data_IF_668363104878
#
_entry.id   IF_668363104878
#
_cell.length_a   1.000
_cell.length_b   1.000
_cell.length_c   1.000
_cell.angle_alpha   90.00
_cell.angle_beta   90.00
_cell.angle_gamma   90.00
#
_symmetry.space_group_name_H-M   'P 1'
#
loop_
_entity.id
_entity.type
_entity.pdbx_description
1 polymer ?
#
# COMPACT_ATOMS: atom_id res chain seq x y z
N UNK A 1 -26.67 49.23 -38.82
CA UNK A 1 -25.64 49.06 -37.96
C UNK A 1 -26.84 47.80 -37.16
N UNK A 2 -26.29 46.35 -37.38
CA UNK A 2 -25.00 45.86 -36.86
C UNK A 2 -25.69 44.96 -36.11
N UNK A 3 -25.84 43.69 -36.06
CA UNK A 3 -26.07 42.70 -35.93
C UNK A 3 -24.98 42.08 -34.58
N UNK A 4 -25.19 42.00 -33.56
CA UNK A 4 -24.24 40.54 -32.74
C UNK A 4 -25.00 39.08 -32.34
N UNK A 5 -25.16 38.71 -33.18
CA UNK A 5 -25.06 37.22 -32.74
C UNK A 5 -23.83 36.92 -31.80
N UNK A 6 -24.68 36.00 -30.58
CA UNK A 6 -23.35 35.63 -29.70
C UNK A 6 -23.40 34.29 -29.87
N UNK A 7 -22.47 33.86 -30.53
CA UNK A 7 -22.07 32.29 -30.88
C UNK A 7 -21.72 31.91 -29.26
N UNK A 8 -22.87 30.38 -28.87
CA UNK A 8 -22.37 29.58 -27.79
C UNK A 8 -21.37 29.10 -28.40
N UNK A 9 -20.46 29.12 -28.25
CA UNK A 9 -19.30 28.23 -28.01
C UNK A 9 -19.59 27.09 -27.17
N UNK A 10 -19.82 25.93 -27.61
CA UNK A 10 -19.45 24.35 -26.75
C UNK A 10 -18.15 24.50 -26.72
N UNK A 11 -17.64 23.99 -25.38
CA UNK A 11 -16.58 24.04 -25.18
C UNK A 11 -15.99 22.50 -25.32
N UNK A 12 -15.42 21.71 -26.22
CA UNK A 12 -14.94 20.17 -26.24
C UNK A 12 -15.01 19.42 -25.06
N UNK A 13 -16.26 18.50 -25.80
CA UNK A 13 -16.08 17.40 -25.14
C UNK A 13 -14.68 16.55 -24.63
N UNK A 14 -14.22 16.47 -24.05
CA UNK A 14 -12.84 15.44 -23.44
C UNK A 14 -13.34 14.08 -24.35
N UNK A 15 -13.14 14.34 -25.79
CA UNK A 15 -12.57 12.41 -26.21
C UNK A 15 -11.88 11.76 -25.47
N UNK A 16 -12.85 11.19 -24.11
CA UNK A 16 -12.38 10.21 -23.83
C UNK A 16 -12.85 8.96 -24.69
N UNK A 17 -11.83 8.52 -25.39
CA UNK A 17 -11.84 7.74 -26.40
C UNK A 17 -12.38 6.32 -25.19
N UNK A 18 -13.42 6.09 -25.30
CA UNK A 18 -13.75 4.83 -24.34
C UNK A 18 -13.44 3.62 -24.74
N UNK A 19 -12.16 3.09 -24.43
CA UNK A 19 -11.35 1.71 -24.33
C UNK A 19 -12.09 1.40 -23.06
N UNK A 20 -13.23 0.44 -23.33
CA UNK A 20 -13.67 -0.77 -22.43
C UNK A 20 -12.75 -1.40 -21.95
N UNK A 21 -12.17 -1.01 -20.93
CA UNK A 21 -11.34 -1.91 -20.06
C UNK A 21 -11.45 -3.05 -19.76
N UNK A 22 -10.50 -4.72 -20.15
CA UNK A 22 -10.85 -6.05 -19.26
C UNK A 22 -10.95 -5.56 -18.15
N UNK A 23 -12.14 -6.14 -16.87
CA UNK A 23 -12.08 -6.17 -15.96
C UNK A 23 -11.34 -6.93 -15.20
N UNK A 24 -9.94 -6.43 -14.35
CA UNK A 24 -8.86 -7.33 -13.81
C UNK A 24 -8.98 -8.70 -13.13
N UNK A 25 -8.07 -9.71 -13.21
CA UNK A 25 -8.32 -10.88 -12.95
C UNK A 25 -8.84 -11.01 -11.35
N UNK A 26 -9.72 -11.96 -10.88
CA UNK A 26 -10.38 -12.44 -9.29
C UNK A 26 -11.43 -11.52 -9.14
N UNK A 27 -12.50 -10.84 -10.29
CA UNK A 27 -13.33 -10.12 -10.26
C UNK A 27 -13.28 -8.62 -9.65
N UNK A 28 -11.88 -7.93 -10.50
CA UNK A 28 -11.31 -7.10 -10.55
C UNK A 28 -10.43 -6.51 -9.36
N UNK A 29 -10.29 -7.98 -8.89
CA UNK A 29 -8.87 -7.33 -7.49
C UNK A 29 -7.23 -7.66 -8.39
N UNK A 30 -7.13 -7.55 -9.71
CA UNK A 30 -6.02 -7.64 -10.17
C UNK A 30 -4.95 -8.41 -9.49
N UNK A 31 -4.70 -9.78 -9.55
CA UNK A 31 -3.68 -10.53 -8.75
C UNK A 31 -2.93 -11.42 -9.37
N UNK A 32 -3.25 -11.51 -10.67
CA UNK A 32 -2.78 -12.56 -12.01
C UNK A 32 -2.02 -11.28 -12.26
N UNK A 33 -1.90 -9.79 -12.39
CA UNK A 33 -1.50 -8.59 -13.33
C UNK A 33 -0.50 -8.23 -12.25
N UNK A 34 -0.84 -8.50 -10.88
CA UNK A 34 0.13 -7.81 -9.95
C UNK A 34 1.69 -9.06 -10.07
N UNK A 35 0.78 -9.92 -10.30
CA UNK A 35 1.83 -11.33 -10.21
C UNK A 35 2.66 -10.95 -11.99
N UNK A 36 2.28 -10.74 -12.72
CA UNK A 36 3.06 -10.67 -14.10
C UNK A 36 4.35 -9.87 -13.52
N UNK A 37 3.72 -8.41 -12.87
CA UNK A 37 4.42 -7.10 -12.50
C UNK A 37 5.66 -7.79 -11.90
N UNK A 38 5.47 -8.49 -10.37
CA UNK A 38 7.00 -9.18 -9.45
C UNK A 38 7.23 -10.06 -10.41
N UNK A 39 7.02 -10.94 -11.03
CA UNK A 39 7.97 -11.63 -11.71
C UNK A 39 8.95 -11.04 -12.71
N UNK A 40 8.43 -10.15 -13.68
CA UNK A 40 9.45 -9.01 -14.59
C UNK A 40 10.39 -8.59 -13.78
N UNK A 41 9.87 -7.65 -12.68
CA UNK A 41 10.83 -7.70 -11.34
C UNK A 41 12.15 -8.75 -10.87
N UNK A 42 11.41 -9.81 -10.39
CA UNK A 42 12.29 -11.09 -10.26
C UNK A 42 13.05 -11.83 -11.00
N UNK A 43 12.57 -12.08 -12.67
CA UNK A 43 13.04 -12.17 -13.90
C UNK A 43 14.34 -11.53 -13.85
N UNK A 44 14.27 -9.85 -13.57
CA UNK A 44 15.72 -9.18 -13.86
C UNK A 44 16.61 -9.18 -12.33
N UNK A 45 16.38 -9.78 -11.74
CA UNK A 45 16.84 -9.90 -10.11
C UNK A 45 16.50 -8.89 -9.41
N UNK A 46 15.76 -8.36 -9.52
CA UNK A 46 15.09 -6.78 -8.30
C UNK A 46 14.40 -7.96 -7.64
N UNK A 47 14.67 -8.16 -6.36
CA UNK A 47 13.70 -8.33 -5.35
C UNK A 47 12.32 -7.19 -4.81
N UNK A 48 11.59 -8.19 -4.57
CA UNK A 48 10.23 -7.15 -4.22
C UNK A 48 9.33 -7.91 -3.92
N UNK A 49 7.91 -6.92 -2.91
CA UNK A 49 6.76 -7.88 -2.30
C UNK A 49 6.21 -6.63 -2.19
N UNK A 50 4.53 -7.10 -2.30
CA UNK A 50 3.56 -6.34 -2.30
C UNK A 50 3.36 -5.53 -0.64
N UNK A 51 3.47 -4.75 -0.82
CA UNK A 51 2.98 -3.74 0.45
C UNK A 51 1.90 -2.91 0.43
N UNK A 52 1.73 -1.68 1.28
CA UNK A 52 0.58 -0.60 1.59
C UNK A 52 -0.50 -1.61 1.60
N UNK A 53 -1.63 -1.31 1.32
CA UNK A 53 -2.76 -1.81 1.27
C UNK A 53 -3.11 -2.91 1.26
N UNK A 54 -2.58 -3.54 -0.09
CA UNK A 54 -2.66 -5.06 -0.64
C UNK A 54 -2.05 -5.95 0.80
N UNK A 55 -1.16 -5.59 0.88
CA UNK A 55 -0.24 -6.12 2.20
C UNK A 55 -1.24 -6.21 3.37
N UNK A 56 -2.12 -5.33 4.08
CA UNK A 56 -2.65 -5.40 5.31
C UNK A 56 -4.04 -6.35 4.49
N UNK A 57 -4.59 -6.16 3.25
CA UNK A 57 -6.00 -7.10 2.80
C UNK A 57 -5.54 -8.75 2.65
N UNK A 58 -4.39 -8.73 2.78
CA UNK A 58 -3.69 -9.77 2.12
C UNK A 58 -4.07 -10.51 3.88
N UNK A 59 -3.07 -10.06 5.05
CA UNK A 59 -3.33 -10.51 6.27
C UNK A 59 -4.95 -10.08 7.27
N UNK A 60 -5.61 -9.97 5.90
CA UNK A 60 -7.11 -9.45 6.50
C UNK A 60 -8.08 -8.76 6.39
N UNK A 61 -7.39 -7.74 6.96
CA UNK A 61 -7.80 -5.77 6.91
C UNK A 61 -8.95 -5.89 5.46
N UNK A 62 -9.74 -5.48 5.88
CA UNK A 62 -11.26 -4.96 5.17
C UNK A 62 -10.82 -4.07 4.60
N UNK A 63 -9.91 -3.55 3.62
CA UNK A 63 -9.63 -2.58 3.10
C UNK A 63 -9.61 -2.17 1.53
N UNK A 64 -10.07 -0.98 1.09
CA UNK A 64 -10.48 -0.55 -0.46
C UNK A 64 -8.59 0.15 -0.62
N UNK A 65 -8.28 -1.19 -2.02
CA UNK A 65 -7.08 -0.71 -2.38
C UNK A 65 -8.00 0.29 -3.93
N UNK A 66 -6.64 1.20 -3.78
CA UNK A 66 -6.98 2.34 -5.26
C UNK A 66 -5.94 1.34 -6.17
N UNK A 67 -4.40 1.69 -5.95
CA UNK A 67 -3.29 0.92 -6.71
C UNK A 67 -2.77 -0.13 -5.49
N UNK A 68 -2.03 -1.35 -6.80
CA UNK A 68 -1.33 -1.46 -5.84
C UNK A 68 0.09 -1.06 -5.56
N UNK A 69 0.95 -1.54 -4.87
CA UNK A 69 1.95 -1.23 -4.38
C UNK A 69 2.77 -2.08 -4.06
N UNK A 70 3.94 -1.81 -5.20
CA UNK A 70 4.98 -2.87 -4.99
C UNK A 70 6.18 -2.29 -4.58
N UNK A 71 6.89 -2.81 -3.38
CA UNK A 71 8.26 -2.53 -3.09
C UNK A 71 9.23 -2.83 -3.79
N UNK A 72 9.92 -2.59 -3.81
CA UNK A 72 11.28 -2.42 -4.77
C UNK A 72 12.66 -1.64 -3.93
N UNK A 73 13.72 -2.22 -3.65
CA UNK A 73 14.91 -1.52 -3.36
C UNK A 73 15.50 -0.45 -3.65
N UNK A 74 15.27 0.34 -2.60
CA UNK A 74 15.55 1.87 -3.30
C UNK A 74 16.49 2.09 -4.52
N UNK A 75 17.89 1.65 -4.40
CA UNK A 75 18.56 1.89 -5.28
C UNK A 75 18.45 1.18 -6.52
N UNK A 76 17.64 0.53 -6.40
CA UNK A 76 16.99 -0.37 -7.98
C UNK A 76 15.65 0.46 -8.11
N UNK A 77 15.15 1.49 -7.83
CA UNK A 77 14.03 1.73 -7.84
C UNK A 77 13.88 2.80 -9.82
N UNK A 78 14.50 3.16 -9.86
CA UNK A 78 14.82 3.88 -11.25
C UNK A 78 15.26 2.97 -12.17
N UNK A 79 16.09 1.95 -12.10
CA UNK A 79 15.74 0.54 -12.98
C UNK A 79 14.56 0.27 -13.17
N UNK A 80 14.38 -0.32 -12.01
CA UNK A 80 12.71 -1.34 -11.96
C UNK A 80 11.68 -0.27 -12.82
N UNK A 81 11.78 1.07 -12.49
CA UNK A 81 10.70 1.84 -13.30
C UNK A 81 11.34 2.28 -14.87
N UNK A 82 12.61 2.03 -15.66
CA UNK A 82 13.15 1.87 -16.57
C UNK A 82 12.69 0.79 -17.29
N UNK A 83 12.55 -0.07 -16.65
CA UNK A 83 12.01 -2.00 -17.39
C UNK A 83 10.99 -1.98 -17.40
N UNK A 84 9.90 -1.34 -16.80
CA UNK A 84 8.47 -1.53 -17.24
C UNK A 84 8.19 0.01 -18.06
N UNK A 85 9.21 0.65 -18.57
CA UNK A 85 9.17 1.60 -19.72
C UNK A 85 9.77 1.17 -20.97
N UNK A 86 10.14 0.06 -20.94
CA UNK A 86 11.23 -0.40 -21.97
C UNK A 86 10.37 -0.81 -22.85
N UNK A 87 10.72 -1.18 -24.39
CA UNK A 87 10.33 -1.39 -25.23
C UNK A 87 9.28 -2.68 -25.80
N UNK A 88 10.13 -3.38 -24.86
CA UNK A 88 9.30 -4.85 -23.69
C UNK A 88 8.31 -4.96 -23.39
N UNK A 89 8.06 -4.37 -22.68
CA UNK A 89 6.88 -3.67 -21.63
C UNK A 89 5.78 -2.69 -21.55
N UNK A 90 6.30 -1.92 -23.05
CA UNK A 90 5.37 -0.74 -23.27
C UNK A 90 4.31 -1.21 -24.08
N UNK A 91 3.90 -2.53 -24.48
CA UNK A 91 3.12 -3.07 -24.83
C UNK A 91 1.68 -3.03 -23.74
N UNK A 92 2.05 -3.56 -22.34
CA UNK A 92 1.33 -4.39 -21.34
C UNK A 92 1.25 -3.01 -20.84
N UNK A 93 2.37 -2.23 -20.05
CA UNK A 93 2.11 -1.31 -19.71
C UNK A 93 1.62 0.22 -19.62
N UNK A 94 1.49 1.45 -19.47
CA UNK A 94 1.54 2.54 -19.90
C UNK A 94 1.44 3.16 -18.71
N UNK A 95 2.27 4.99 -18.30
CA UNK A 95 2.52 5.52 -17.47
C UNK A 95 1.23 6.59 -17.49
N UNK A 96 0.88 6.58 -16.08
CA UNK A 96 0.09 7.56 -15.64
C UNK A 96 0.38 8.94 -15.22
N UNK A 97 -0.02 10.12 -15.40
CA UNK A 97 0.50 10.95 -14.02
C UNK A 97 0.05 10.77 -12.57
N UNK A 98 1.14 10.92 -11.52
CA UNK A 98 0.79 10.34 -10.01
C UNK A 98 -0.64 11.26 -10.08
N UNK A 99 -1.07 10.35 -8.63
CA UNK A 99 -2.39 10.95 -8.10
C UNK A 99 -1.80 12.95 -7.58
N UNK A 100 -2.57 13.36 -7.98
CA UNK A 100 -3.13 14.98 -7.63
C UNK A 100 -3.16 15.32 -6.34
N UNK A 101 -3.37 14.46 -5.63
CA UNK A 101 -3.70 14.82 -4.01
C UNK A 101 -2.40 13.67 -3.33
N UNK A 102 -1.33 14.47 -2.34
CA UNK A 102 -0.62 13.46 -1.56
C UNK A 102 -1.40 12.56 -0.25
N UNK A 103 -1.10 11.71 0.12
CA UNK A 103 -1.38 11.13 0.74
C UNK A 103 -0.64 11.18 2.15
N UNK A 104 -1.33 11.82 3.43
CA UNK A 104 -0.78 11.68 4.70
C UNK A 104 0.10 10.58 4.57
N UNK A 105 1.24 11.05 5.14
CA UNK A 105 2.55 9.91 5.34
C UNK A 105 3.03 9.30 4.89
N UNK A 106 2.60 9.25 3.43
CA UNK A 106 3.35 8.72 2.18
C UNK A 106 3.71 10.05 0.99
N UNK A 107 4.80 8.95 0.13
CA UNK A 107 5.18 9.75 -0.92
C UNK A 107 4.77 9.16 -2.56
N UNK A 108 3.68 8.34 -2.73
CA UNK A 108 3.19 7.41 -3.37
C UNK A 108 2.73 9.00 -4.26
N UNK A 109 2.49 9.70 -4.31
CA UNK A 109 2.17 10.70 -5.28
C UNK A 109 3.42 11.52 -6.27
N UNK A 110 4.51 10.99 -6.09
CA UNK A 110 5.85 11.71 -6.46
C UNK A 110 6.33 10.28 -7.32
N UNK A 111 5.43 9.19 -7.04
CA UNK A 111 6.08 8.12 -7.92
C UNK A 111 5.27 7.96 -9.40
N UNK A 112 5.99 7.58 -10.34
CA UNK A 112 5.51 7.11 -11.43
C UNK A 112 4.25 6.23 -11.21
N UNK A 113 2.95 6.70 -11.87
CA UNK A 113 2.10 5.32 -11.63
C UNK A 113 1.40 4.70 -12.97
N UNK A 114 1.27 3.45 -12.78
CA UNK A 114 1.39 2.84 -13.95
C UNK A 114 0.14 2.58 -13.99
N UNK A 115 -0.41 1.63 -15.47
CA UNK A 115 -1.92 1.03 -15.63
C UNK A 115 -1.62 -0.19 -16.89
N UNK A 116 -1.99 -1.10 -16.45
CA UNK A 116 -1.97 -2.51 -17.94
C UNK A 116 -2.93 -1.90 -18.65
N UNK A 117 -2.46 -1.98 -20.21
CA UNK A 117 -3.01 -1.16 -21.51
C UNK A 117 -4.36 -1.43 -21.74
N UNK A 118 -4.63 -3.13 -21.60
CA UNK A 118 -5.75 -3.40 -22.05
C UNK A 118 -6.89 -3.62 -20.56
N UNK A 119 -6.39 -3.57 -19.63
CA UNK A 119 -6.92 -4.27 -18.44
C UNK A 119 -7.42 -3.04 -17.22
N UNK A 120 -8.26 -3.30 -16.37
CA UNK A 120 -8.45 -1.80 -15.07
C UNK A 120 -7.67 -2.42 -14.15
N UNK A 121 -6.73 -2.04 -14.08
CA UNK A 121 -5.00 -2.28 -13.44
C UNK A 121 -4.55 -1.65 -13.09
N UNK A 122 -3.54 -0.68 -12.10
CA UNK A 122 -3.06 0.02 -11.65
C UNK A 122 -2.35 -0.24 -10.52
N UNK A 123 -0.87 -0.08 -10.23
CA UNK A 123 -0.06 0.07 -9.75
C UNK A 123 1.64 0.96 -9.69
N UNK A 124 2.21 1.32 -8.41
CA UNK A 124 3.13 2.01 -8.47
C UNK A 124 4.21 1.54 -7.87
N UNK A 125 5.84 1.74 -8.06
CA UNK A 125 6.71 1.06 -7.33
C UNK A 125 6.75 2.11 -5.94
N UNK A 126 7.50 1.48 -5.08
CA UNK A 126 7.69 2.07 -4.04
C UNK A 126 9.04 1.97 -3.56
N UNK A 127 10.01 2.62 -3.22
CA UNK A 127 11.24 2.50 -2.87
C UNK A 127 11.25 2.24 -1.40
N UNK A 128 12.10 0.59 -0.67
CA UNK A 128 11.91 0.25 0.33
C UNK A 128 12.39 1.03 1.35
N UNK A 129 13.39 1.86 1.59
CA UNK A 129 13.47 3.28 2.37
C UNK A 129 12.30 4.22 2.32
N UNK A 130 11.27 3.92 1.47
CA UNK A 130 10.07 4.73 1.74
C UNK A 130 8.67 4.35 2.54
N UNK A 131 9.09 3.35 2.65
CA UNK A 131 7.88 2.19 3.34
C UNK A 131 8.51 1.66 4.67
N UNK A 132 10.22 1.67 4.83
CA UNK A 132 10.39 1.08 5.85
C UNK A 132 10.67 0.01 6.03
N UNK A 133 10.38 -0.98 5.01
CA UNK A 133 10.82 -2.66 4.79
C UNK A 133 11.58 -3.32 4.06
N UNK A 134 12.25 -3.72 4.95
CA UNK A 134 13.59 -5.01 4.48
C UNK A 134 13.16 -5.89 3.61
N UNK A 135 13.44 -5.58 2.26
CA UNK A 135 13.27 -6.50 0.95
C UNK A 135 14.52 -7.17 1.38
N UNK A 136 14.44 -8.71 2.33
CA UNK A 136 15.45 -9.24 1.79
C UNK A 136 14.37 -10.82 1.66
N UNK A 137 14.77 -11.79 0.98
CA UNK A 137 14.21 -13.35 0.78
C UNK A 137 13.95 -13.79 1.49
N UNK A 138 14.46 -13.79 2.72
CA UNK A 138 14.20 -14.62 4.22
C UNK A 138 12.56 -13.61 4.63
N UNK A 139 12.83 -12.34 4.45
CA UNK A 139 11.67 -12.04 4.92
C UNK A 139 10.21 -12.08 4.43
N UNK A 140 10.35 -12.39 3.44
CA UNK A 140 9.71 -12.24 2.42
C UNK A 140 8.55 -13.75 2.58
N UNK A 141 7.44 -14.11 2.07
CA UNK A 141 6.42 -15.03 2.37
C UNK A 141 5.49 -15.33 0.87
N UNK A 142 5.05 -16.08 -0.14
CA UNK A 142 4.07 -16.48 -0.86
C UNK A 142 3.11 -16.38 -0.57
N UNK A 143 1.71 -15.75 -1.36
CA UNK A 143 0.56 -16.39 -1.25
C UNK A 143 0.16 -17.43 -2.31
N UNK A 144 -1.23 -17.88 -1.96
CA UNK A 144 -1.53 -18.96 -3.10
C UNK A 144 -1.27 -19.01 -4.21
N UNK A 145 -1.07 -17.13 -4.76
CA UNK A 145 -0.74 -17.31 -6.38
C UNK A 145 0.49 -17.23 -6.79
N UNK A 146 1.50 -16.87 -5.70
CA UNK A 146 2.78 -16.41 -6.01
C UNK A 146 2.92 -15.63 -5.70
N UNK A 147 2.26 -14.50 -5.03
CA UNK A 147 2.65 -13.05 -5.08
C UNK A 147 3.40 -12.90 -3.89
N UNK A 148 4.90 -12.31 -3.78
CA UNK A 148 5.87 -12.15 -2.64
C UNK A 148 4.91 -10.84 -1.75
N UNK A 149 4.93 -11.36 -0.34
CA UNK A 149 4.31 -10.00 0.71
C UNK A 149 5.09 -10.23 1.83
N UNK A 150 5.72 -9.23 2.55
CA UNK A 150 6.65 -9.33 3.77
C UNK A 150 5.95 -10.68 4.65
N UNK A 151 6.79 -11.73 5.57
CA UNK A 151 6.42 -11.99 6.51
C UNK A 151 5.10 -11.44 7.43
N UNK A 152 4.32 -12.07 8.15
CA UNK A 152 3.51 -10.89 8.85
C UNK A 152 4.59 -10.04 10.45
N UNK A 153 5.31 -10.82 10.91
CA UNK A 153 6.02 -10.30 11.87
C UNK A 153 6.93 -8.79 11.36
N UNK A 154 7.67 -9.14 10.71
CA UNK A 154 8.29 -8.08 9.60
C UNK A 154 7.44 -7.22 8.87
N UNK A 155 6.16 -7.26 8.60
CA UNK A 155 5.25 -6.26 8.04
C UNK A 155 5.08 -5.57 10.09
N UNK A 156 4.35 -6.29 10.34
CA UNK A 156 4.03 -5.56 12.07
C UNK A 156 4.90 -4.73 12.76
N UNK A 157 6.40 -5.13 12.32
CA UNK A 157 7.68 -4.46 13.03
C UNK A 157 7.57 -3.08 12.37
N UNK A 158 7.99 -3.20 10.83
CA UNK A 158 7.54 -2.12 10.05
C UNK A 158 6.65 -1.11 10.45
N UNK A 159 5.40 -1.37 10.86
CA UNK A 159 4.44 -0.85 11.13
C UNK A 159 4.73 -0.07 12.32
N UNK A 160 5.64 -0.87 13.46
CA UNK A 160 5.43 -0.11 15.21
C UNK A 160 7.18 0.81 14.77
N UNK A 161 8.03 0.27 14.34
CA UNK A 161 9.61 1.72 14.00
C UNK A 161 9.10 2.69 13.14
N UNK A 162 7.98 2.49 12.04
CA UNK A 162 7.47 3.75 11.03
C UNK A 162 6.33 4.57 11.93
N UNK A 163 6.24 4.25 13.12
CA UNK A 163 5.14 4.88 13.86
C UNK A 163 4.21 5.21 12.97
N UNK A 164 3.52 4.11 12.43
CA UNK A 164 1.88 3.81 11.78
C UNK A 164 0.82 3.17 12.44
N UNK A 165 0.41 3.73 13.54
CA UNK A 165 -0.59 3.05 14.33
C UNK A 165 -1.58 2.33 13.39
N UNK A 166 -2.06 3.84 12.22
CA UNK A 166 -3.58 3.23 11.69
C UNK A 166 -2.87 1.99 10.54
N UNK A 167 -2.14 1.42 10.30
CA UNK A 167 -1.63 0.12 9.51
C UNK A 167 -1.43 -0.84 10.97
N UNK A 168 -0.90 -0.67 11.47
CA UNK A 168 -0.70 -1.50 12.80
C UNK A 168 -2.02 -1.79 13.43
N UNK A 169 -3.21 -1.04 13.71
CA UNK A 169 -4.56 -1.14 14.00
C UNK A 169 -4.82 -2.08 13.00
N UNK A 170 -4.71 -2.26 12.12
CA UNK A 170 -5.52 -3.04 10.84
C UNK A 170 -5.07 -4.11 10.43
N UNK A 171 -3.06 -4.21 10.95
CA UNK A 171 -2.92 -5.86 10.67
C UNK A 171 -3.39 -6.28 11.66
N UNK A 172 -3.42 -5.83 13.25
CA UNK A 172 -3.48 -6.45 13.88
C UNK A 172 -5.17 -7.22 14.37
N UNK A 173 -5.64 -6.20 13.61
CA UNK A 173 -6.94 -6.38 13.70
C UNK A 173 -7.38 -7.64 12.65
N UNK A 174 -6.94 -7.48 11.36
CA UNK A 174 -7.04 -8.12 9.94
C UNK A 174 -6.52 -9.90 10.32
N UNK A 175 -5.38 -9.92 11.54
CA UNK A 175 -4.47 -11.17 11.65
C UNK A 175 -4.67 -11.72 13.03
N UNK A 176 -5.44 -11.06 13.81
CA UNK A 176 -6.13 -11.39 15.12
C UNK A 176 -4.64 -11.63 16.43
N UNK A 177 -3.38 -11.42 15.75
CA UNK A 177 -2.54 -11.75 16.75
C UNK A 177 -2.66 -11.64 18.37
N UNK A 178 -2.21 -12.09 19.25
CA UNK A 178 -2.50 -12.01 20.31
C UNK A 178 -1.40 -10.65 21.07
N UNK A 179 -1.39 -10.90 22.57
CA UNK A 179 -0.10 -10.02 23.23
C UNK A 179 1.02 -10.88 22.74
N UNK A 180 0.99 -11.92 23.59
CA UNK A 180 1.92 -12.88 23.40
C UNK A 180 2.73 -13.01 22.57
N UNK A 181 1.94 -12.89 21.34
CA UNK A 181 3.00 -13.70 20.00
C UNK A 181 3.64 -12.44 19.44
N UNK A 182 3.35 -10.78 19.65
CA UNK A 182 4.32 -10.15 19.43
C UNK A 182 5.87 -10.03 20.21
N UNK A 183 5.45 -10.57 22.39
CA UNK A 183 6.64 -10.73 22.56
C UNK A 183 7.54 -11.87 22.01
N UNK A 184 7.05 -12.84 21.29
CA UNK A 184 7.69 -14.23 20.89
C UNK A 184 8.02 -14.03 19.44
N UNK A 185 7.73 -12.62 18.93
CA UNK A 185 7.93 -12.66 17.10
C UNK A 185 8.88 -10.75 16.76
N UNK A 186 8.63 -9.60 17.60
CA UNK A 186 8.59 -8.53 17.27
C UNK A 186 10.15 -8.43 18.63
N UNK A 187 11.07 -7.62 17.60
CA UNK A 187 11.20 -6.43 18.41
C UNK A 187 11.03 -5.22 18.85
N UNK A 188 10.22 -5.63 20.47
CA UNK A 188 9.87 -4.63 21.02
C UNK A 188 10.59 -3.54 21.92
N UNK A 189 11.43 -3.72 21.68
CA UNK A 189 12.93 -2.97 22.39
C UNK A 189 13.10 -1.75 22.16
N UNK A 190 13.26 -0.47 22.68
CA UNK A 190 13.42 0.50 22.59
C UNK A 190 12.52 1.45 21.61
N UNK A 191 12.68 2.62 20.74
CA UNK A 191 11.79 3.58 20.41
C UNK A 191 11.80 3.39 18.88
N UNK A 192 10.46 3.63 18.32
CA UNK A 192 10.66 3.71 16.97
C UNK A 192 11.48 4.89 16.04
N UNK A 193 11.88 4.06 14.89
CA UNK A 193 12.80 4.88 14.16
C UNK A 193 12.63 6.27 13.48
N UNK A 194 13.26 7.46 14.84
CA UNK A 194 12.98 9.13 14.66
C UNK A 194 13.78 9.49 13.93
N UNK A 195 14.87 8.99 13.07
CA UNK A 195 15.80 9.31 12.18
C UNK A 195 14.88 8.90 10.23
N UNK A 196 14.48 7.74 10.95
CA UNK A 196 13.74 7.64 9.27
C UNK A 196 12.51 8.35 9.22
N UNK A 197 11.83 8.48 10.23
CA UNK A 197 10.59 9.56 10.14
C UNK A 197 10.67 10.87 10.10
N UNK A 198 12.08 11.51 10.85
CA UNK A 198 12.48 13.04 9.96
C UNK A 198 12.87 12.84 8.78
N UNK A 199 13.80 11.59 8.44
CA UNK A 199 14.03 11.56 6.69
C UNK A 199 12.58 11.81 5.97
N UNK A 200 11.91 11.13 5.96
CA UNK A 200 10.40 10.59 5.57
C UNK A 200 9.98 11.94 5.66
N UNK A 201 9.41 12.65 6.58
CA UNK A 201 9.05 14.09 6.88
C UNK A 201 9.69 15.06 5.57
N UNK A 202 10.45 14.92 5.63
CA UNK A 202 11.71 16.04 5.10
C UNK A 202 11.11 16.04 3.32
N UNK A 203 11.31 14.73 3.13
CA UNK A 203 10.79 14.10 1.36
C UNK A 203 9.79 14.40 1.45
N UNK A 204 8.34 14.21 2.50
CA UNK A 204 7.03 14.49 1.89
C UNK A 204 7.09 16.24 1.80
N UNK A 205 7.49 16.93 3.06
CA UNK A 205 7.60 18.42 2.89
C UNK A 205 8.36 18.66 1.53
N UNK A 206 9.50 18.41 1.39
CA UNK A 206 9.58 18.93 0.11
C UNK A 206 9.21 18.69 -1.10
N UNK A 207 8.50 17.95 -1.09
CA UNK A 207 7.10 17.25 -2.35
C UNK A 207 5.82 18.09 -2.60
N UNK A 208 5.44 18.98 -1.55
CA UNK A 208 4.47 19.84 -1.79
C UNK A 208 4.82 21.51 -1.61
N UNK A 209 3.98 21.45 -2.58
CA UNK A 209 3.49 22.94 -2.77
C UNK A 209 3.86 23.97 -1.01
N UNK A 210 3.91 24.87 -1.06
CA UNK A 210 4.02 25.45 0.56
C UNK A 210 2.79 25.87 0.74
N UNK A 211 1.37 25.70 0.40
CA UNK A 211 0.32 26.20 1.10
C UNK A 211 -0.25 23.82 1.62
N UNK A 212 -0.09 23.09 0.93
CA UNK A 212 -0.47 22.03 1.53
C UNK A 212 1.06 22.03 2.56
N UNK A 213 2.22 21.99 2.34
CA UNK A 213 3.31 21.82 3.08
C UNK A 213 2.59 22.41 4.91
N UNK A 214 2.17 23.30 4.95
CA UNK A 214 1.64 23.76 6.10
C UNK A 214 0.38 23.43 6.71
N UNK A 215 -0.51 22.51 5.74
CA UNK A 215 -1.48 22.19 6.74
C UNK A 215 -0.94 20.48 7.53
N UNK A 216 0.23 20.03 7.33
CA UNK A 216 0.74 18.82 8.00
C UNK A 216 0.77 17.81 6.71
N UNK A 217 1.64 17.09 7.24
CA UNK A 217 0.58 15.62 5.81
C UNK A 217 1.95 14.37 6.26
N UNK A 218 2.69 14.37 7.35
CA UNK A 218 3.85 14.15 7.82
C UNK A 218 3.33 13.27 9.10
N UNK A 219 4.56 12.16 9.25
CA UNK A 219 3.97 11.19 9.95
C UNK A 219 4.78 11.85 11.74
N UNK A 220 4.15 11.70 12.60
CA UNK A 220 4.56 12.21 13.83
C UNK A 220 5.91 11.84 14.76
N UNK A 221 6.58 12.78 14.56
CA UNK A 221 8.40 12.97 14.97
C UNK A 221 8.37 12.66 16.49
N UNK A 222 8.28 12.25 17.66
CA UNK A 222 8.66 11.72 18.73
C UNK A 222 8.56 10.30 18.68
N UNK A 223 9.80 9.86 20.28
CA UNK A 223 9.98 8.48 20.27
C UNK A 223 8.82 7.83 21.08
N UNK A 224 8.48 6.94 20.44
CA UNK A 224 7.51 6.06 21.68
C UNK A 224 7.97 5.00 21.75
N UNK A 225 7.39 4.50 22.70
CA UNK A 225 8.14 2.66 23.14
C UNK A 225 7.56 1.86 22.69
N UNK A 226 8.46 1.00 21.49
CA UNK A 226 7.55 -0.16 20.69
C UNK A 226 6.84 -1.31 21.81
N UNK A 227 7.41 -1.38 22.60
CA UNK A 227 6.72 -2.32 23.78
C UNK A 227 4.95 -1.50 24.22
N UNK A 228 4.81 -0.42 24.39
CA UNK A 228 3.53 0.25 24.76
C UNK A 228 2.68 0.47 23.38
N UNK A 229 3.36 0.96 22.24
CA UNK A 229 2.50 0.98 20.73
C UNK A 229 1.45 -0.16 20.98
N UNK A 230 2.54 -1.83 21.28
CA UNK A 230 2.04 -2.85 20.69
C UNK A 230 0.77 -3.08 22.30
N UNK A 231 1.42 -3.09 23.03
CA UNK A 231 0.30 -3.22 24.20
C UNK A 231 -1.39 -2.59 23.77
N UNK A 232 -0.54 -1.18 23.67
CA UNK A 232 -2.45 -0.19 23.65
C UNK A 232 -2.61 -0.76 22.37
N UNK A 233 -2.01 -1.64 21.72
CA UNK A 233 -2.81 -1.79 19.69
C UNK A 233 -3.49 -3.10 19.81
N UNK A 234 -3.10 -3.89 20.63
CA UNK A 234 -3.58 -5.28 21.12
C UNK A 234 -4.92 -5.07 21.74
N UNK A 235 -4.85 -4.42 23.09
CA UNK A 235 -5.69 -4.33 23.98
C UNK A 235 -6.82 -3.63 23.47
N UNK A 236 -6.91 -2.82 22.84
CA UNK A 236 -8.00 -1.95 22.45
C UNK A 236 -8.67 -2.80 21.30
N UNK A 237 -8.59 -3.64 20.77
CA UNK A 237 -9.04 -4.53 19.85
C UNK A 237 -10.73 -4.18 19.74
N UNK A 238 -11.23 -4.52 20.65
CA UNK A 238 -12.64 -4.67 20.96
C UNK A 238 -13.28 -2.87 20.93
N UNK A 239 -12.06 -2.06 20.73
CA UNK A 239 -12.51 -0.33 21.26
C UNK A 239 -12.19 0.10 19.97
N UNK A 240 -12.20 -0.79 18.50
CA UNK A 240 -11.74 -0.49 17.07
C UNK A 240 -13.16 -1.32 16.52
N UNK A 241 -13.94 -2.02 17.57
CA UNK A 241 -15.03 -2.41 16.72
C UNK A 241 -15.85 -1.31 16.36
N UNK A 242 -16.61 -0.89 15.05
CA UNK A 242 -17.65 -0.07 14.01
C UNK A 242 -18.80 -0.43 14.60
N UNK A 243 -19.55 0.35 14.16
CA UNK A 243 -21.40 -0.26 14.38
C UNK A 243 -21.82 -0.94 13.57
N UNK A 244 -21.11 -1.56 12.09
CA UNK A 244 -21.12 -2.46 11.72
C UNK A 244 -20.67 -3.53 12.07
N UNK A 245 -20.24 -3.74 12.81
CA UNK A 245 -19.14 -4.81 13.26
C UNK A 245 -19.60 -5.60 14.59
N UNK A 246 -20.37 -5.94 14.88
CA UNK A 246 -21.38 -6.23 16.26
C UNK A 246 -20.29 -7.18 16.65
N UNK A 247 -19.78 -6.98 18.24
CA UNK A 247 -19.32 -8.02 19.34
C UNK A 247 -19.99 -9.35 19.24
N UNK A 248 -21.34 -9.59 19.05
CA UNK A 248 -21.72 -11.22 18.59
C UNK A 248 -21.23 -11.75 17.83
N UNK A 249 -20.98 -10.74 16.70
CA UNK A 249 -20.12 -11.76 15.22
C UNK A 249 -18.67 -11.37 15.06
N UNK A 250 -18.05 -10.06 15.04
CA UNK A 250 -16.63 -9.74 15.24
C UNK A 250 -15.65 -9.31 16.66
N UNK A 251 -14.75 -10.62 16.39
CA UNK A 251 -13.52 -10.75 17.28
C UNK A 251 -12.48 -9.43 17.56
N UNK A 252 -12.26 -8.62 16.09
CA UNK A 252 -11.82 -7.81 16.00
C UNK A 252 -12.51 -7.03 14.56
N UNK A 253 -12.23 -5.31 14.54
CA UNK A 253 -12.62 -4.64 13.51
C UNK A 253 -12.62 -5.88 11.98
N UNK A 254 -12.08 -6.65 11.83
CA UNK A 254 -12.11 -7.14 10.49
C UNK A 254 -12.16 -8.74 10.20
N UNK A 255 -12.57 -9.65 11.92
CA UNK A 255 -12.77 -10.73 12.08
C UNK A 255 -13.98 -11.29 13.21
N UNK A 256 -14.38 -12.35 11.99
CA UNK A 256 -15.44 -12.77 12.47
C UNK A 256 -14.83 -14.37 13.36
N UNK A 257 -15.84 -13.84 14.76
CA UNK A 257 -15.55 -15.25 15.52
C UNK A 257 -15.73 -16.48 14.68
N UNK A 258 -14.68 -17.15 14.96
CA UNK A 258 -14.51 -18.61 15.09
C UNK A 258 -13.98 -18.48 13.18
N UNK A 259 -13.66 -17.90 12.72
CA UNK A 259 -13.31 -17.35 11.52
C UNK A 259 -11.75 -18.02 11.22
N UNK A 260 -10.52 -18.74 10.79
CA UNK A 260 -9.53 -19.32 10.88
C UNK A 260 -8.43 -18.58 9.54
N UNK A 261 -7.24 -18.23 9.39
CA UNK A 261 -6.20 -17.39 9.79
C UNK A 261 -6.21 -16.28 8.13
N UNK A 262 -6.59 -15.72 7.47
CA UNK A 262 -6.60 -14.96 6.10
C UNK A 262 -5.62 -15.54 5.15
N UNK A 263 -4.26 -15.31 5.39
CA UNK A 263 -3.31 -15.90 4.85
C UNK A 263 -2.79 -17.38 4.72
N UNK A 264 -3.62 -17.82 5.28
CA UNK A 264 -3.03 -19.96 5.52
C UNK A 264 -4.53 -20.46 4.20
N UNK A 265 -5.35 -19.85 4.19
CA UNK A 265 -6.48 -20.27 3.00
C UNK A 265 -6.08 -19.86 1.54
N UNK A 266 -6.43 -20.68 0.37
CA UNK A 266 -6.40 -20.43 -0.73
C UNK A 266 -7.69 -18.98 -0.81
N UNK A 267 -6.77 -17.80 -1.18
CA UNK A 267 -7.81 -16.26 -1.78
C UNK A 267 -7.37 -15.93 -2.90
N UNK A 268 -8.54 -15.85 -3.66
CA UNK A 268 -8.13 -14.70 -4.87
C UNK A 268 -8.06 -13.32 -5.19
N UNK A 269 -8.33 -13.10 -3.70
CA UNK A 269 -8.44 -11.61 -3.76
C UNK A 269 -7.08 -11.36 -2.43
N UNK A 270 -5.77 -11.47 -2.50
CA UNK A 270 -5.14 -10.74 -1.98
C UNK A 270 -4.44 -9.67 -2.12
#
# INVERSE_FOLDING_TARGET
MTQHSTQSSDVDDDDDDGVELKVASFGGHGTLEALAVTRILEDHGINCCICGTSALIYYGAGRVRLDWEICVPSTLAQEAEALLKSEDHSRDYMTLPPWPIPWPGSLAHTYTRFRGRDVDFYFVLVPSDDVHLPLEPSNLQRSHHGLPYPRLDVLIQSFLDSNNGNSLGDVVDGSDVSEEWGYEHLDLDGTTDEAWVARKNKAIIDSLDPLRARFGGGIPVYPLQKRDMWKAVVKSKLHRLGWTTPESLFLTRFRLRGSPDPWLRPRDCC
#
